data_IF_021219335256
#
_entry.id   IF_021219335256
#
_cell.length_a   1.000
_cell.length_b   1.000
_cell.length_c   1.000
_cell.angle_alpha   90.00
_cell.angle_beta   90.00
_cell.angle_gamma   90.00
#
_symmetry.space_group_name_H-M   'P 1'
#
loop_
_entity.id
_entity.type
_entity.pdbx_description
1 polymer ?
#
# COMPACT_ATOMS: atom_id res chain seq x y z
N UNK A 1 -9.68 -6.41 6.23
CA UNK A 1 -10.78 -5.39 6.02
C UNK A 1 -9.78 -4.11 5.38
N UNK A 2 -9.92 -3.46 6.45
CA UNK A 2 -9.60 -1.95 6.08
C UNK A 2 -8.51 -1.94 5.10
N UNK A 3 -7.34 -2.56 5.35
CA UNK A 3 -6.46 -2.49 4.27
C UNK A 3 -7.32 -2.59 2.84
N UNK A 4 -8.14 -3.61 2.36
CA UNK A 4 -8.82 -3.61 1.49
C UNK A 4 -9.49 -2.58 0.90
N UNK A 5 -10.38 -2.54 1.94
CA UNK A 5 -11.29 -1.68 1.67
C UNK A 5 -11.76 0.33 2.02
N UNK A 6 -10.77 0.24 2.93
CA UNK A 6 -10.39 1.56 3.65
C UNK A 6 -9.36 2.45 2.04
N UNK A 7 -8.72 1.78 2.04
CA UNK A 7 -7.24 2.60 1.14
C UNK A 7 -7.57 2.08 -0.78
N UNK A 8 -6.53 3.11 -1.32
CA UNK A 8 -6.39 2.53 -2.75
C UNK A 8 -6.04 1.36 -3.03
N UNK A 9 -5.78 0.01 -2.25
CA UNK A 9 -6.11 -1.64 -2.75
C UNK A 9 -7.32 -1.54 -3.45
N UNK A 10 -8.34 -1.25 -3.07
CA UNK A 10 -9.45 -1.65 -3.33
C UNK A 10 -9.98 -1.27 -4.73
N UNK A 11 -9.68 0.02 -5.28
CA UNK A 11 -9.33 0.87 -6.62
C UNK A 11 -8.41 0.61 -7.25
N UNK A 12 -7.37 0.34 -7.05
CA UNK A 12 -6.22 0.12 -7.56
C UNK A 12 -5.31 -1.44 -7.89
N UNK A 13 -5.41 -1.72 -6.76
CA UNK A 13 -4.67 -3.17 -6.45
C UNK A 13 -5.85 -4.53 -6.95
N UNK A 14 -6.89 -4.48 -6.71
CA UNK A 14 -8.28 -5.08 -6.86
C UNK A 14 -9.71 -5.10 -7.85
N UNK A 15 -9.18 -4.42 -8.83
CA UNK A 15 -9.85 -4.11 -9.74
C UNK A 15 -9.58 -4.09 -11.13
N UNK A 16 -8.42 -4.22 -11.45
CA UNK A 16 -7.63 -4.48 -12.37
C UNK A 16 -5.98 -5.07 -12.03
N UNK A 17 -5.84 -5.56 -13.17
CA UNK A 17 -4.21 -6.75 -13.42
C UNK A 17 -2.80 -5.55 -13.10
N UNK A 18 -2.88 -4.89 -12.28
CA UNK A 18 -2.15 -3.92 -11.96
C UNK A 18 -0.88 -4.63 -11.45
N UNK A 19 0.49 -4.17 -11.10
CA UNK A 19 1.49 -4.58 -10.43
C UNK A 19 1.87 -4.63 -8.82
N UNK A 20 0.38 -3.56 -8.20
CA UNK A 20 0.60 -3.11 -6.76
C UNK A 20 -0.17 -4.41 -6.48
N UNK A 21 -1.42 -5.20 -6.79
CA UNK A 21 -1.73 -6.38 -6.26
C UNK A 21 -1.23 -7.29 -6.05
N UNK A 22 -0.33 -8.09 -7.36
CA UNK A 22 1.11 -8.76 -6.35
C UNK A 22 2.05 -8.43 -6.01
N UNK A 23 2.88 -6.95 -5.83
CA UNK A 23 3.88 -6.60 -5.01
C UNK A 23 3.00 -6.84 -3.35
N UNK A 24 1.84 -5.99 -3.76
CA UNK A 24 0.97 -6.51 -2.32
C UNK A 24 1.27 -7.91 -1.44
N UNK A 25 0.89 -8.84 -2.27
CA UNK A 25 0.63 -10.38 -1.61
C UNK A 25 2.27 -10.68 -1.63
N UNK A 26 3.66 -10.23 -2.14
CA UNK A 26 4.71 -11.19 -2.52
C UNK A 26 5.04 -10.23 -0.66
N UNK A 27 4.85 -8.89 -0.65
CA UNK A 27 5.48 -8.20 0.58
C UNK A 27 4.83 -8.68 2.07
N UNK A 28 3.42 -8.73 2.13
CA UNK A 28 2.86 -9.41 2.95
C UNK A 28 3.20 -10.82 3.00
N UNK A 29 3.38 -11.80 2.30
CA UNK A 29 3.77 -13.20 2.26
C UNK A 29 5.47 -13.01 3.02
N UNK A 30 6.51 -11.79 2.46
CA UNK A 30 7.62 -11.92 3.42
C UNK A 30 7.25 -11.67 4.54
N UNK A 31 6.76 -10.86 4.92
CA UNK A 31 6.35 -10.15 6.41
C UNK A 31 5.71 -11.62 7.36
N UNK A 32 4.87 -12.39 6.77
CA UNK A 32 4.41 -13.85 7.40
C UNK A 32 5.28 -14.78 7.61
N UNK A 33 6.09 -14.82 6.41
CA UNK A 33 7.17 -15.82 6.99
C UNK A 33 8.21 -15.36 7.64
N UNK A 34 8.56 -14.09 7.58
CA UNK A 34 9.89 -13.55 8.79
C UNK A 34 9.01 -12.90 10.10
N UNK A 35 7.99 -13.25 10.35
CA UNK A 35 7.34 -11.94 11.45
C UNK A 35 7.87 -12.90 12.61
N UNK A 36 7.34 -14.47 13.00
CA UNK A 36 8.00 -15.22 13.86
C UNK A 36 9.61 -15.31 14.46
N UNK A 37 11.05 -14.37 13.67
CA UNK A 37 11.83 -14.30 14.03
C UNK A 37 11.46 -13.18 15.26
N UNK A 38 10.85 -12.43 14.29
CA UNK A 38 10.77 -10.56 15.48
C UNK A 38 9.78 -11.19 16.75
N UNK A 39 9.23 -11.99 16.93
CA UNK A 39 8.91 -13.18 18.37
C UNK A 39 9.55 -13.80 18.77
N UNK A 40 10.96 -14.30 18.46
CA UNK A 40 11.60 -14.82 18.90
C UNK A 40 11.44 -16.61 18.67
N UNK A 41 11.06 -16.85 18.10
CA UNK A 41 10.96 -18.20 16.97
C UNK A 41 12.06 -18.29 16.23
N UNK A 42 12.56 -19.74 16.11
CA UNK A 42 13.13 -19.80 15.25
C UNK A 42 12.61 -20.49 13.91
N UNK A 43 13.14 -20.37 12.75
CA UNK A 43 12.68 -20.76 11.38
C UNK A 43 13.35 -21.02 11.05
N UNK A 44 13.36 -22.04 9.71
CA UNK A 44 14.08 -23.18 8.51
C UNK A 44 14.63 -21.92 7.54
N UNK A 45 15.99 -22.35 7.53
CA UNK A 45 16.58 -21.80 6.57
C UNK A 45 16.09 -21.86 5.06
N UNK A 46 15.34 -22.70 4.51
CA UNK A 46 13.86 -22.81 3.60
C UNK A 46 12.83 -21.64 3.85
N UNK A 47 12.16 -21.32 4.87
CA UNK A 47 11.58 -20.72 4.91
C UNK A 47 12.24 -18.93 4.75
N UNK A 48 13.21 -19.17 5.25
CA UNK A 48 13.91 -17.49 5.10
C UNK A 48 14.32 -17.46 3.24
N UNK A 49 14.90 -18.27 2.85
CA UNK A 49 15.04 -18.31 1.55
C UNK A 49 13.60 -17.96 0.51
N UNK A 50 12.55 -18.68 1.18
CA UNK A 50 11.26 -18.72 0.48
C UNK A 50 10.36 -16.90 0.58
N UNK A 51 11.06 -16.42 1.91
CA UNK A 51 10.66 -15.04 2.14
C UNK A 51 11.64 -14.21 1.02
N UNK A 52 12.87 -14.28 1.31
CA UNK A 52 13.25 -13.63 0.46
C UNK A 52 12.90 -13.68 -1.35
N UNK A 53 12.86 -14.45 -1.74
CA UNK A 53 12.48 -14.88 -3.16
C UNK A 53 11.01 -13.82 -3.24
N UNK A 54 10.48 -13.96 -2.72
CA UNK A 54 8.76 -13.19 -2.23
C UNK A 54 9.53 -11.34 -2.30
N UNK A 55 10.60 -11.10 -1.79
CA UNK A 55 10.88 -9.82 -1.49
C UNK A 55 11.66 -9.54 -2.76
N UNK A 56 12.51 -10.59 -3.72
CA UNK A 56 13.17 -10.32 -4.60
C UNK A 56 11.88 -9.94 -5.88
N UNK A 57 11.13 -11.14 -6.62
CA UNK A 57 9.99 -11.35 -7.08
C UNK A 57 9.24 -9.59 -6.68
N UNK A 58 8.74 -9.49 -5.79
CA UNK A 58 8.11 -7.63 -5.34
C UNK A 58 9.03 -7.49 -6.37
N UNK A 59 10.47 -7.00 -6.35
CA UNK A 59 11.56 -6.07 -7.18
C UNK A 59 11.03 -5.77 -8.51
N UNK A 60 10.89 -7.03 -8.97
CA UNK A 60 10.37 -7.19 -10.69
C UNK A 60 9.60 -7.10 -10.82
N UNK A 61 8.41 -6.94 -10.00
CA UNK A 61 7.26 -6.64 -10.35
C UNK A 61 6.87 -5.31 -10.34
N UNK A 62 7.69 -4.55 -9.28
CA UNK A 62 7.58 -2.88 -9.28
C UNK A 62 8.81 -2.61 -8.54
N UNK A 63 9.99 -1.64 -9.13
CA UNK A 63 10.95 -1.85 -8.34
C UNK A 63 10.89 -1.20 -7.57
N UNK A 64 9.89 -0.03 -7.60
CA UNK A 64 9.75 0.59 -5.50
C UNK A 64 9.69 -0.22 -4.61
N UNK A 65 9.51 -1.33 -4.66
CA UNK A 65 9.82 -2.38 -3.64
C UNK A 65 11.17 -2.76 -2.84
N UNK A 66 11.87 -2.28 -3.84
CA UNK A 66 13.26 -2.04 -3.57
C UNK A 66 13.10 -1.70 -2.06
N UNK A 67 12.86 -0.49 -1.37
CA UNK A 67 12.81 0.59 -0.29
C UNK A 67 12.07 -0.71 0.74
N UNK A 68 10.83 -1.12 0.36
CA UNK A 68 10.43 -2.24 1.39
C UNK A 68 11.41 -3.46 1.94
N UNK A 69 12.17 -3.92 0.85
CA UNK A 69 12.78 -4.78 1.11
C UNK A 69 14.39 -4.51 1.18
N UNK A 70 14.83 -3.20 1.47
CA UNK A 70 15.73 -2.61 2.18
C UNK A 70 15.63 -2.51 3.57
N UNK A 71 14.35 -1.93 3.94
CA UNK A 71 13.66 -1.84 4.87
C UNK A 71 13.39 -3.41 5.97
N UNK A 72 13.33 -4.16 5.20
CA UNK A 72 13.18 -5.54 5.90
C UNK A 72 14.44 -5.98 6.14
N UNK A 73 15.36 -6.11 5.43
CA UNK A 73 16.50 -6.55 5.34
C UNK A 73 17.95 -6.21 6.29
N UNK A 74 17.10 -4.58 6.48
CA UNK A 74 17.87 -3.44 7.72
C UNK A 74 17.08 -3.74 8.87
N UNK A 75 15.99 -4.21 9.02
CA UNK A 75 15.29 -4.91 10.40
C UNK A 75 16.35 -6.34 10.94
N UNK A 76 16.27 -6.98 9.68
CA UNK A 76 16.89 -8.17 10.00
C UNK A 76 18.35 -8.06 10.28
N UNK A 77 18.82 -7.38 9.86
CA UNK A 77 20.31 -7.17 9.84
C UNK A 77 20.67 -5.92 11.11
N UNK A 78 19.91 -4.77 11.84
CA UNK A 78 20.04 -4.47 13.01
C UNK A 78 19.27 -5.64 14.23
N UNK A 79 18.86 -6.35 14.15
CA UNK A 79 17.94 -6.88 14.97
C UNK A 79 18.89 -8.33 15.70
N UNK A 80 20.11 -8.77 14.76
CA UNK A 80 20.67 -9.08 14.27
C UNK A 80 19.93 -11.00 14.63
N UNK A 81 19.26 -10.84 13.78
CA UNK A 81 18.57 -11.93 12.67
C UNK A 81 19.21 -12.21 11.53
N UNK A 82 18.87 -13.99 10.82
CA UNK A 82 19.49 -14.60 10.11
C UNK A 82 19.22 -13.86 8.72
N UNK A 83 19.95 -12.25 8.58
CA UNK A 83 19.32 -11.49 6.91
C UNK A 83 19.93 -12.51 5.61
N UNK A 84 20.96 -13.48 6.01
CA UNK A 84 21.71 -13.62 5.29
C UNK A 84 21.24 -14.46 3.78
N UNK A 85 20.24 -15.58 4.37
CA UNK A 85 19.64 -16.38 3.47
C UNK A 85 17.90 -15.73 2.75
N UNK A 86 17.81 -14.86 3.55
CA UNK A 86 16.72 -13.98 2.98
C UNK A 86 17.31 -13.11 1.83
N UNK A 87 18.64 -12.50 1.57
CA UNK A 87 19.27 -11.55 1.07
C UNK A 87 19.65 -12.38 -0.64
N UNK A 88 20.05 -13.18 0.02
CA UNK A 88 20.19 -14.87 -0.87
C UNK A 88 18.70 -14.93 -1.95
N UNK A 89 18.32 -15.50 -0.96
CA UNK A 89 16.70 -15.41 -1.74
C UNK A 89 16.30 -14.30 -2.67
N UNK A 90 16.28 -12.98 -1.94
CA UNK A 90 15.72 -11.84 -2.52
C UNK A 90 16.91 -11.91 -3.84
N UNK A 91 18.08 -11.82 -4.23
CA UNK A 91 18.61 -11.64 -5.32
C UNK A 91 18.64 -12.78 -6.26
N UNK A 92 18.25 -14.52 -5.66
CA UNK A 92 17.85 -14.85 -6.89
C UNK A 92 15.94 -14.64 -7.38
N UNK A 93 15.22 -14.09 -6.68
CA UNK A 93 13.90 -13.55 -6.85
C UNK A 93 14.17 -11.96 -8.04
N UNK A 94 15.58 -11.48 -7.97
CA UNK A 94 15.17 -10.19 -8.45
C UNK A 94 15.97 -10.34 -9.92
N UNK A 95 16.65 -11.40 -9.82
CA UNK A 95 17.85 -11.48 -11.15
C UNK A 95 16.94 -11.73 -12.02
N UNK A 96 16.05 -12.13 -12.58
CA UNK A 96 15.55 -12.73 -14.05
C UNK A 96 15.02 -11.67 -14.49
N UNK A 97 14.92 -10.92 -14.24
CA UNK A 97 14.10 -9.40 -14.88
C UNK A 97 15.68 -8.94 -15.71
N UNK A 98 16.75 -8.34 -15.12
CA UNK A 98 18.18 -7.82 -15.87
C UNK A 98 18.79 -8.70 -17.05
N UNK A 99 18.07 -10.02 -16.24
CA UNK A 99 19.04 -10.85 -17.13
C UNK A 99 17.95 -11.44 -18.74
N UNK A 100 16.79 -11.42 -17.65
CA UNK A 100 15.43 -11.23 -19.46
C UNK A 100 15.82 -9.77 -20.34
N UNK A 101 16.11 -8.60 -19.55
CA UNK A 101 16.42 -7.46 -20.25
C UNK A 101 18.05 -7.48 -21.00
N UNK A 102 19.06 -8.32 -20.69
CA UNK A 102 20.17 -8.27 -21.03
C UNK A 102 20.07 -8.95 -22.36
N UNK A 103 18.98 -10.32 -22.09
CA UNK A 103 19.04 -11.25 -23.54
C UNK A 103 18.47 -10.51 -24.55
N UNK A 104 16.97 -9.97 -23.92
CA UNK A 104 16.14 -9.62 -25.14
C UNK A 104 16.50 -8.15 -25.97
N UNK A 105 16.89 -7.63 -25.26
CA UNK A 105 17.67 -6.26 -25.53
C UNK A 105 18.77 -5.01 -25.27
N UNK A 106 19.98 -6.27 -24.94
CA UNK A 106 21.41 -6.16 -25.14
C UNK A 106 21.62 -5.32 -24.03
N UNK A 107 20.85 -4.79 -22.86
CA UNK A 107 20.69 -3.84 -21.94
C UNK A 107 20.23 -4.68 -20.50
N UNK A 108 20.91 -4.76 -19.35
CA UNK A 108 20.11 -5.13 -18.12
C UNK A 108 19.48 -4.19 -17.91
N UNK A 109 19.67 -3.07 -17.92
CA UNK A 109 18.57 -1.65 -17.60
C UNK A 109 17.48 -1.17 -18.18
N UNK A 110 17.40 -2.19 -19.27
CA UNK A 110 16.28 -1.59 -20.50
C UNK A 110 14.91 -1.18 -19.93
N UNK A 111 14.26 0.21 -20.11
CA UNK A 111 13.07 0.47 -19.50
C UNK A 111 12.10 0.54 -20.34
N UNK A 112 10.98 0.24 -20.55
CA UNK A 112 10.39 0.59 -21.26
C UNK A 112 9.73 1.80 -21.99
N UNK A 113 9.45 2.46 -20.38
CA UNK A 113 8.79 3.97 -20.58
C UNK A 113 9.77 4.93 -20.55
N UNK A 114 11.57 4.97 -20.70
CA UNK A 114 12.58 5.99 -20.61
C UNK A 114 12.72 6.11 -18.95
N UNK A 115 13.44 7.18 -18.70
CA UNK A 115 13.39 7.64 -17.30
C UNK A 115 12.70 8.54 -16.98
N UNK A 116 12.32 9.06 -16.01
CA UNK A 116 11.28 10.26 -15.24
C UNK A 116 12.50 10.77 -14.60
N UNK A 117 12.35 11.94 -14.70
CA UNK A 117 13.23 12.92 -13.65
C UNK A 117 12.31 13.12 -11.97
N UNK A 118 13.57 13.17 -11.03
CA UNK A 118 12.92 13.47 -10.05
C UNK A 118 13.23 15.36 -9.58
N UNK A 119 12.34 16.14 -10.12
CA UNK A 119 12.35 17.47 -10.37
C UNK A 119 11.26 18.13 -9.92
N UNK A 120 10.37 17.28 -9.29
CA UNK A 120 8.89 18.29 -8.73
C UNK A 120 9.75 18.97 -7.26
N UNK A 121 8.81 20.16 -7.08
CA UNK A 121 9.29 20.68 -5.90
C UNK A 121 9.09 20.50 -4.74
N UNK A 122 9.88 19.89 -3.50
CA UNK A 122 9.42 18.99 -2.91
C UNK A 122 8.37 19.34 -2.01
N UNK A 123 8.41 20.21 -1.62
CA UNK A 123 7.16 20.78 -0.72
C UNK A 123 5.76 20.57 -1.43
N UNK A 124 5.75 21.07 -2.70
CA UNK A 124 4.54 21.03 -3.52
C UNK A 124 4.18 18.96 -3.89
N UNK A 125 5.47 18.22 -4.02
CA UNK A 125 5.56 17.02 -4.20
C UNK A 125 4.58 16.07 -2.54
N UNK A 126 5.54 16.65 -1.59
CA UNK A 126 5.29 15.97 -0.10
C UNK A 126 3.80 16.34 -0.13
N UNK A 127 3.43 17.65 0.02
CA UNK A 127 1.47 18.01 0.14
C UNK A 127 0.81 17.18 -0.59
N UNK A 128 1.64 17.49 -1.99
CA UNK A 128 0.46 16.83 -3.37
C UNK A 128 0.11 15.00 -2.69
N UNK A 129 1.33 14.15 -1.79
CA UNK A 129 1.14 12.76 -2.28
C UNK A 129 0.56 12.60 -0.74
N UNK A 130 0.68 13.14 0.51
CA UNK A 130 -0.25 13.16 1.77
C UNK A 130 -1.31 13.60 1.81
N UNK A 131 -1.60 15.15 1.24
CA UNK A 131 -2.51 15.88 1.91
C UNK A 131 -3.49 17.21 0.70
N UNK A 132 -2.99 16.80 -0.33
CA UNK A 132 -3.54 17.17 -1.63
C UNK A 132 -5.06 16.49 -1.48
N UNK A 133 -5.74 17.35 -1.78
CA UNK A 133 -7.39 17.11 -1.80
C UNK A 133 -7.70 15.49 -2.75
N UNK A 134 -6.97 15.70 -4.01
CA UNK A 134 -7.46 14.37 -4.73
C UNK A 134 -6.53 13.62 -5.33
N UNK A 135 -5.29 13.64 -4.14
CA UNK A 135 -4.33 12.63 -4.35
C UNK A 135 -3.84 12.16 -2.96
N UNK A 136 -3.87 12.86 -1.74
CA UNK A 136 -3.49 13.00 -0.39
C UNK A 136 -3.65 11.90 0.08
N UNK A 137 -2.50 10.66 0.68
CA UNK A 137 -2.96 9.64 1.66
C UNK A 137 -3.56 9.64 2.62
N UNK A 138 -3.97 11.13 3.44
CA UNK A 138 -4.38 11.34 4.78
C UNK A 138 -5.72 12.00 4.93
N UNK A 139 -6.05 12.66 3.23
CA UNK A 139 -7.38 12.54 2.85
C UNK A 139 -8.11 12.09 2.92
N UNK A 140 -7.42 10.74 1.46
CA UNK A 140 -8.20 9.33 1.54
C UNK A 140 -8.24 8.55 2.59
N UNK A 141 -7.11 8.45 3.38
CA UNK A 141 -7.28 7.12 4.52
C UNK A 141 -6.69 8.05 5.81
N UNK A 142 -7.01 9.15 6.55
CA UNK A 142 -6.93 9.67 7.78
C UNK A 142 -6.38 8.74 8.70
N UNK A 143 -6.93 7.43 8.88
CA UNK A 143 -6.76 6.69 9.78
C UNK A 143 -5.25 6.04 10.03
N UNK A 144 -4.88 5.88 8.85
CA UNK A 144 -3.33 5.86 8.56
C UNK A 144 -2.51 6.74 9.88
N UNK A 145 -2.65 7.69 10.08
CA UNK A 145 -1.72 8.58 11.08
C UNK A 145 -1.85 7.96 12.00
N UNK A 146 -2.69 7.21 12.71
CA UNK A 146 -2.68 6.34 13.47
C UNK A 146 -1.32 5.03 13.64
N UNK A 147 -1.06 4.70 12.01
CA UNK A 147 0.26 4.18 12.73
C UNK A 147 1.79 4.76 12.83
N UNK A 148 1.96 6.28 12.46
CA UNK A 148 2.86 7.02 12.96
C UNK A 148 3.20 6.78 14.43
N UNK A 149 2.42 7.14 15.45
CA UNK A 149 3.14 7.04 16.57
C UNK A 149 3.30 5.78 17.05
N UNK A 150 3.18 4.17 16.84
CA UNK A 150 4.22 2.97 16.88
C UNK A 150 5.23 3.11 15.88
N UNK A 151 5.34 3.70 14.62
CA UNK A 151 7.28 3.78 13.66
C UNK A 151 7.98 4.62 14.91
N UNK A 152 7.20 5.59 15.17
CA UNK A 152 8.01 6.63 16.21
C UNK A 152 8.48 6.17 17.78
N UNK A 153 7.54 5.28 17.94
CA UNK A 153 8.01 4.79 19.57
C UNK A 153 8.66 3.24 19.24
N UNK A 154 8.97 2.50 18.15
CA UNK A 154 9.95 1.93 17.89
C UNK A 154 11.58 2.03 17.88
N UNK A 155 11.32 3.57 17.58
CA UNK A 155 12.90 3.89 18.45
C UNK A 155 13.64 4.16 19.33
N UNK A 156 12.92 3.80 20.25
CA UNK A 156 12.87 3.49 22.03
C UNK A 156 13.23 2.57 22.38
N UNK A 157 12.63 0.92 21.37
CA UNK A 157 13.11 -0.45 21.93
C UNK A 157 14.16 -0.88 20.56
N UNK A 158 14.40 -1.79 21.51
CA UNK A 158 15.53 -3.04 20.49
C UNK A 158 14.88 -3.76 21.01
N UNK A 159 13.58 -4.10 21.39
CA UNK A 159 13.30 -5.90 21.25
C UNK A 159 11.93 -6.25 20.56
N UNK A 160 11.54 -7.17 20.21
CA UNK A 160 10.45 -7.55 19.44
C UNK A 160 9.82 -7.13 17.71
N UNK A 161 9.56 -6.47 17.65
CA UNK A 161 8.54 -5.93 16.60
C UNK A 161 9.57 -4.46 16.63
N UNK A 162 10.01 -3.31 17.47
CA UNK A 162 10.72 -2.47 17.21
C UNK A 162 11.47 -2.20 15.98
N UNK A 163 12.94 -3.51 16.10
CA UNK A 163 13.71 -3.19 14.94
C UNK A 163 12.95 -3.08 13.10
N UNK A 164 11.75 -3.94 12.99
CA UNK A 164 10.76 -4.36 11.91
C UNK A 164 10.13 -3.25 11.72
N UNK A 165 9.16 -2.33 12.72
CA UNK A 165 8.94 -1.03 12.54
C UNK A 165 9.33 -0.18 12.03
N UNK A 166 10.57 0.41 12.57
CA UNK A 166 11.76 1.37 12.40
C UNK A 166 12.13 1.30 11.21
N UNK A 167 12.34 0.03 11.13
CA UNK A 167 12.91 -0.20 9.39
C UNK A 167 11.85 0.22 8.27
N UNK A 168 10.80 -0.40 8.55
CA UNK A 168 9.65 -0.30 7.33
C UNK A 168 9.35 1.05 7.40
N UNK A 169 9.04 2.05 8.78
CA UNK A 169 9.30 3.59 8.79
C UNK A 169 10.02 4.17 7.80
N UNK A 170 11.30 3.73 8.50
CA UNK A 170 12.71 4.35 7.18
C UNK A 170 11.97 4.01 5.78
N UNK A 171 11.87 3.05 5.51
CA UNK A 171 11.61 2.76 3.97
C UNK A 171 10.36 3.55 3.57
N UNK A 172 8.88 3.44 4.04
CA UNK A 172 7.88 4.23 4.23
C UNK A 172 7.89 5.89 3.92
N UNK A 173 9.04 6.59 4.58
CA UNK A 173 9.16 7.56 4.26
C UNK A 173 10.22 7.87 3.12
N UNK A 174 11.09 7.16 2.83
CA UNK A 174 12.06 7.13 1.47
C UNK A 174 11.40 7.07 0.65
N UNK A 175 10.09 6.02 0.37
CA UNK A 175 9.02 5.93 -0.49
C UNK A 175 8.31 7.24 -1.05
N UNK A 176 8.13 7.89 0.17
CA UNK A 176 7.27 9.03 0.24
C UNK A 176 7.64 9.88 -0.21
N UNK A 177 9.39 10.10 0.30
CA UNK A 177 9.94 11.14 -0.48
C UNK A 177 10.41 10.71 -1.97
N UNK A 178 10.64 9.37 -2.37
CA UNK A 178 10.92 9.63 -3.94
C UNK A 178 9.72 9.59 -5.13
N UNK A 179 8.30 9.54 -3.98
CA UNK A 179 7.69 9.80 -4.86
C UNK A 179 6.81 11.60 -4.77
N UNK A 180 7.27 11.94 -3.83
CA UNK A 180 6.79 12.98 -3.90
C UNK A 180 7.67 13.98 -4.86
N UNK A 181 9.09 13.85 -4.72
CA UNK A 181 10.10 14.32 -6.08
C UNK A 181 9.71 13.66 -7.27
N UNK A 182 9.13 12.59 -7.75
CA UNK A 182 8.79 12.06 -8.91
C UNK A 182 7.95 13.02 -9.65
N UNK A 183 8.57 13.32 -10.75
CA UNK A 183 7.74 14.15 -12.20
C UNK A 183 6.34 13.66 -12.66
N UNK A 184 5.71 12.66 -11.80
CA UNK A 184 4.29 12.64 -12.83
C UNK A 184 3.73 11.55 -11.27
N UNK A 185 4.46 12.51 -9.69
CA UNK A 185 3.75 12.72 -8.27
C UNK A 185 2.38 11.79 -8.60
N UNK A 186 1.52 12.16 -9.22
CA UNK A 186 -0.27 12.48 -9.09
C UNK A 186 -0.41 10.98 -9.09
N UNK A 187 0.29 9.84 -10.08
CA UNK A 187 0.18 8.77 -10.36
C UNK A 187 -1.08 8.60 -11.70
N UNK A 188 -1.20 9.30 -12.35
CA UNK A 188 -2.15 9.59 -13.40
C UNK A 188 -3.48 9.52 -13.12
N UNK A 189 -4.24 9.05 -14.52
CA UNK A 189 -5.67 9.06 -14.17
C UNK A 189 -6.46 8.12 -13.47
N UNK A 190 -6.32 8.37 -11.97
CA UNK A 190 -6.50 6.97 -11.21
C UNK A 190 -7.16 7.72 -10.30
N UNK A 191 -8.41 6.54 -9.27
CA UNK A 191 -8.41 7.68 -8.00
C UNK A 191 -7.67 7.06 -6.68
N UNK A 192 -7.60 8.28 -6.41
CA UNK A 192 -6.93 8.12 -4.74
C UNK A 192 -5.50 7.98 -4.88
N UNK A 193 -4.93 7.70 -3.81
CA UNK A 193 -3.39 8.38 -3.45
C UNK A 193 -2.77 6.81 -4.05
N UNK A 194 -2.67 6.50 -5.41
CA UNK A 194 -2.00 5.25 -5.78
C UNK A 194 -0.91 4.37 -5.45
N UNK A 195 0.32 5.76 -5.50
CA UNK A 195 1.67 5.23 -5.48
C UNK A 195 1.94 5.16 -3.66
N UNK A 196 1.37 5.54 -2.80
CA UNK A 196 1.40 5.13 -1.61
C UNK A 196 0.68 4.23 -1.22
N UNK A 197 0.04 3.76 -2.28
CA UNK A 197 -0.39 2.25 -1.35
C UNK A 197 0.33 0.99 -1.60
N UNK A 198 1.88 1.41 -1.83
CA UNK A 198 3.13 0.78 -1.63
C UNK A 198 3.45 1.15 -0.26
N UNK A 199 3.07 1.89 0.44
CA UNK A 199 3.61 1.80 1.79
C UNK A 199 2.52 0.82 2.45
N UNK A 200 1.31 0.69 2.29
CA UNK A 200 0.22 0.11 2.75
C UNK A 200 1.24 -1.38 3.65
N UNK A 201 1.51 -2.37 3.25
CA UNK A 201 2.48 -3.53 3.60
C UNK A 201 3.70 -3.42 4.73
N UNK A 202 3.65 -1.65 5.04
CA UNK A 202 4.13 -1.38 5.87
C UNK A 202 3.84 -0.79 6.79
N UNK A 203 2.63 -0.04 6.55
CA UNK A 203 1.84 0.72 7.29
C UNK A 203 0.79 0.17 8.17
N UNK A 204 0.64 -0.93 8.32
CA UNK A 204 -0.49 -2.58 8.60
C UNK A 204 0.17 -2.58 9.46
N UNK A 205 1.11 -3.05 9.87
CA UNK A 205 1.79 -3.56 11.00
C UNK A 205 2.24 -2.72 11.97
N UNK A 206 2.49 -1.80 11.86
CA UNK A 206 2.62 -0.71 12.84
C UNK A 206 1.09 -0.38 13.12
N UNK A 207 0.14 -0.17 12.21
CA UNK A 207 -1.57 -0.01 12.54
C UNK A 207 -2.35 -0.65 13.51
N UNK A 208 -1.46 -2.32 13.49
CA UNK A 208 -1.94 -3.53 14.00
C UNK A 208 -1.67 -3.36 15.48
N UNK A 209 -0.07 -2.91 15.89
CA UNK A 209 -0.08 -2.65 17.27
C UNK A 209 0.04 -1.38 18.17
N UNK A 210 -0.89 -0.36 17.02
CA UNK A 210 -1.98 1.04 17.61
C UNK A 210 -2.78 0.59 18.41
N UNK A 211 -2.70 0.73 19.60
CA UNK A 211 -3.81 0.69 21.01
C UNK A 211 -4.25 1.84 21.14
N UNK A 212 -5.39 2.62 20.59
CA UNK A 212 -5.36 3.96 21.17
C UNK A 212 -6.04 3.67 22.79
N UNK A 213 -5.31 4.03 23.76
CA UNK A 213 -5.71 4.29 24.76
C UNK A 213 -7.01 4.77 25.38
N UNK A 214 -7.01 6.11 24.56
CA UNK A 214 -8.32 6.94 24.87
C UNK A 214 -9.21 7.20 24.07
N UNK A 215 -10.69 6.74 24.86
CA UNK A 215 -11.77 6.78 24.11
C UNK A 215 -12.16 7.75 22.98
N UNK A 216 -11.62 8.69 23.07
CA UNK A 216 -11.16 10.00 21.96
C UNK A 216 -11.03 9.54 20.74
N UNK A 217 -9.60 9.07 21.00
CA UNK A 217 -8.85 8.14 19.83
C UNK A 217 -9.45 7.07 19.13
N UNK A 218 -9.86 6.17 19.82
CA UNK A 218 -10.75 5.12 19.23
C UNK A 218 -11.90 5.72 18.35
N UNK A 219 -13.16 6.67 18.64
CA UNK A 219 -13.72 7.11 17.95
C UNK A 219 -12.79 7.98 16.76
N UNK A 220 -12.24 8.87 16.80
CA UNK A 220 -11.59 9.78 16.30
C UNK A 220 -10.72 8.34 15.26
N UNK A 221 -10.48 7.42 15.61
CA UNK A 221 -10.20 6.37 14.66
C UNK A 221 -11.12 5.68 13.99
N UNK A 222 -12.39 5.26 14.22
CA UNK A 222 -13.53 4.78 14.02
C UNK A 222 -13.94 5.67 13.00
N UNK A 223 -13.91 6.91 13.20
CA UNK A 223 -14.49 8.06 12.02
C UNK A 223 -13.88 7.91 11.16
N UNK A 224 -12.40 7.96 10.62
CA UNK A 224 -11.73 7.99 9.78
C UNK A 224 -11.43 7.11 9.04
N UNK A 225 -11.14 6.18 9.52
CA UNK A 225 -11.51 4.41 9.20
C UNK A 225 -13.02 4.77 8.05
N UNK A 226 -13.90 4.74 9.02
CA UNK A 226 -15.32 4.86 8.10
C UNK A 226 -14.77 6.07 6.63
N UNK A 227 -14.60 7.49 7.45
CA UNK A 227 -14.41 8.16 5.70
C UNK A 227 -13.83 7.41 4.39
N UNK A 228 -12.44 6.67 4.79
CA UNK A 228 -11.52 5.78 4.13
C UNK A 228 -12.50 4.51 3.22
N UNK A 229 -13.41 4.14 4.22
CA UNK A 229 -14.25 3.23 3.55
C UNK A 229 -15.46 3.76 2.67
N UNK A 230 -15.87 5.06 3.05
CA UNK A 230 -16.55 5.71 2.21
C UNK A 230 -15.83 5.86 0.90
N UNK A 231 -14.93 6.70 0.79
CA UNK A 231 -14.29 7.20 -0.43
C UNK A 231 -13.76 6.42 -0.79
N UNK A 232 -13.09 4.90 -0.86
CA UNK A 232 -12.81 4.06 -1.72
C UNK A 232 -14.02 3.02 -1.93
N UNK A 233 -15.06 2.66 -1.03
CA UNK A 233 -16.06 1.95 -1.46
C UNK A 233 -17.13 3.24 -2.47
N UNK A 234 -17.22 4.56 -2.75
CA UNK A 234 -17.85 5.40 -3.48
C UNK A 234 -16.92 4.80 -5.35
N UNK A 235 -15.22 5.16 -4.81
CA UNK A 235 -14.26 5.49 -5.94
C UNK A 235 -13.92 3.75 -6.47
N UNK A 236 -14.71 2.58 -5.98
CA UNK A 236 -14.88 1.28 -6.25
C UNK A 236 -16.40 0.98 -7.27
N UNK A 237 -16.90 1.77 -6.86
CA UNK A 237 -18.37 1.89 -8.08
C UNK A 237 -18.63 2.76 -8.90
N UNK A 238 -18.61 4.19 -8.49
CA UNK A 238 -18.67 5.42 -8.89
C UNK A 238 -17.81 6.06 -9.66
N UNK A 239 -16.76 5.84 -9.21
CA UNK A 239 -15.55 6.74 -10.31
C UNK A 239 -15.75 6.30 -11.78
N UNK A 240 -16.16 7.22 -12.24
CA UNK A 240 -16.43 7.18 -13.48
C UNK A 240 -15.34 6.47 -15.20
N UNK A 241 -14.78 6.05 -15.41
CA UNK A 241 -13.76 5.99 -16.34
C UNK A 241 -14.24 6.60 -18.04
N UNK A 242 -13.20 6.88 -18.55
CA UNK A 242 -13.03 7.33 -19.88
C UNK A 242 -13.41 5.93 -20.85
N UNK A 243 -13.93 6.04 -21.90
CA UNK A 243 -13.50 4.56 -23.11
C UNK A 243 -12.28 4.04 -23.09
N UNK A 244 -11.78 5.16 -23.28
CA UNK A 244 -9.50 5.17 -23.21
C UNK A 244 -9.10 4.69 -22.26
N UNK A 245 -10.11 4.41 -20.89
CA UNK A 245 -9.59 4.00 -19.83
C UNK A 245 -8.67 5.53 -18.93
N UNK A 246 -8.71 5.36 -17.39
CA UNK A 246 -8.51 6.16 -16.60
C UNK A 246 -10.01 7.25 -16.42
N UNK A 247 -9.93 8.04 -15.42
CA UNK A 247 -10.95 8.65 -15.00
C UNK A 247 -11.39 10.07 -15.43
N UNK A 248 -12.90 10.18 -15.83
CA UNK A 248 -13.15 11.12 -16.35
C UNK A 248 -12.74 12.75 -16.07
N UNK A 249 -13.46 13.07 -14.62
CA UNK A 249 -12.46 13.65 -14.05
C UNK A 249 -11.28 14.34 -14.23
N UNK A 250 -10.55 13.16 -14.16
CA UNK A 250 -9.16 13.57 -14.34
C UNK A 250 -8.37 13.91 -15.86
N UNK A 251 -9.50 13.23 -16.82
CA UNK A 251 -9.32 13.30 -18.46
C UNK A 251 -9.79 14.96 -18.60
N UNK A 252 -10.95 15.41 -18.50
CA UNK A 252 -11.65 16.60 -18.10
C UNK A 252 -10.84 17.80 -17.96
N UNK A 253 -9.88 17.91 -16.70
CA UNK A 253 -9.03 18.72 -15.87
C UNK A 253 -7.66 18.29 -16.22
N UNK A 254 -6.99 17.54 -17.42
CA UNK A 254 -6.17 17.47 -18.35
C UNK A 254 -5.06 17.26 -16.75
N UNK A 255 -5.13 16.92 -15.88
CA UNK A 255 -4.10 16.43 -15.48
C UNK A 255 -2.70 16.10 -15.27
N UNK A 256 -2.69 15.46 -16.67
CA UNK A 256 -1.11 15.30 -16.62
C UNK A 256 -0.36 16.38 -17.29
N UNK A 257 -1.03 17.01 -17.62
CA UNK A 257 -0.70 18.45 -18.07
C UNK A 257 -0.56 19.64 -17.28
N UNK A 258 -1.99 19.85 -16.24
CA UNK A 258 -2.09 20.57 -15.31
C UNK A 258 -2.93 19.77 -14.32
N UNK A 259 -1.40 20.14 -13.39
CA UNK A 259 -1.84 19.48 -11.83
C UNK A 259 -2.73 20.37 -10.74
N UNK A 260 -3.26 21.94 -11.36
CA UNK A 260 -3.69 22.73 -10.46
C UNK A 260 -5.10 22.32 -9.93
N UNK A 261 -6.08 21.09 -10.65
CA UNK A 261 -6.76 20.65 -10.15
C UNK A 261 -6.79 19.67 -9.51
N UNK A 262 -5.47 19.08 -9.30
CA UNK A 262 -5.28 18.13 -8.12
C UNK A 262 -5.25 18.91 -6.48
N UNK A 263 -5.11 19.82 -6.74
CA UNK A 263 -4.81 20.74 -5.32
C UNK A 263 -6.20 21.80 -5.36
N UNK A 264 -7.21 21.73 -6.04
CA UNK A 264 -8.78 22.33 -5.62
C UNK A 264 -9.22 21.56 -4.76
N UNK A 265 -9.55 22.14 -3.52
CA UNK A 265 -10.54 21.75 -2.32
C UNK A 265 -12.39 22.09 -2.51
N UNK A 266 -12.26 22.96 -4.12
CA UNK A 266 -13.70 23.48 -3.92
C UNK A 266 -14.16 22.02 -5.37
N UNK A 267 -13.42 21.71 -6.15
CA UNK A 267 -13.63 20.33 -7.11
C UNK A 267 -12.63 19.43 -6.84
N UNK A 268 -12.56 18.71 -5.92
CA UNK A 268 -12.23 17.66 -6.04
C UNK A 268 -12.52 15.90 -6.36
N UNK A 269 -11.94 15.09 -6.99
CA UNK A 269 -11.60 13.85 -7.27
C UNK A 269 -12.93 13.52 -6.50
N UNK A 270 -12.84 13.53 -4.94
CA UNK A 270 -13.60 12.85 -4.85
C UNK A 270 -15.02 12.60 -4.27
N UNK A 271 -15.10 14.00 -4.14
CA UNK A 271 -16.57 14.87 -4.06
C UNK A 271 -17.12 14.60 -5.89
N UNK A 272 -16.55 14.58 -6.51
CA UNK A 272 -17.34 14.91 -7.82
C UNK A 272 -17.56 12.66 -7.47
N UNK A 273 -16.89 11.88 -7.60
CA UNK A 273 -17.04 10.60 -6.96
C UNK A 273 -18.34 10.52 -6.33
N UNK A 274 -18.01 11.23 -5.23
CA UNK A 274 -19.78 10.84 -3.58
C UNK A 274 -20.88 11.67 -4.64
N UNK A 275 -20.61 12.01 -5.52
CA UNK A 275 -21.90 13.28 -6.08
C UNK A 275 -22.25 12.04 -6.85
N UNK A 276 -21.63 11.51 -7.86
CA UNK A 276 -21.69 10.32 -8.25
C UNK A 276 -22.52 8.75 -7.86
N UNK A 277 -22.24 8.57 -6.58
CA UNK A 277 -22.72 7.44 -5.78
C UNK A 277 -23.62 8.19 -5.42
N UNK A 278 -24.60 9.23 -5.31
CA UNK A 278 -25.48 9.19 -4.81
C UNK A 278 -26.34 9.01 -5.78
N UNK A 279 -26.36 8.75 -7.14
CA UNK A 279 -27.71 8.29 -7.83
C UNK A 279 -26.97 6.93 -8.57
N UNK A 280 -27.00 6.18 -7.59
CA UNK A 280 -26.67 4.49 -7.42
C UNK A 280 -27.97 3.88 -8.22
N UNK A 281 -27.75 3.24 -9.32
CA UNK A 281 -29.29 2.18 -9.50
C UNK A 281 -29.36 0.96 -8.64
N UNK A 282 -29.82 -0.05 -9.34
CA UNK A 282 -30.49 -1.03 -8.52
C UNK A 282 -28.95 -2.23 -8.78
N UNK A 283 -28.63 -2.32 -10.14
CA UNK A 283 -27.42 -2.85 -10.23
C UNK A 283 -26.08 -2.21 -9.36
N UNK A 284 -25.73 -1.05 -9.11
CA UNK A 284 -24.78 -0.73 -8.31
C UNK A 284 -24.99 -0.87 -6.91
N UNK A 285 -25.91 -0.94 -6.48
CA UNK A 285 -26.77 -1.54 -5.07
C UNK A 285 -26.22 -3.55 -5.12
N UNK A 286 -26.92 -3.69 -6.19
CA UNK A 286 -26.61 -5.15 -6.26
C UNK A 286 -24.84 -5.85 -5.88
N UNK A 287 -24.04 -4.90 -6.88
CA UNK A 287 -22.45 -5.27 -6.38
C UNK A 287 -22.39 -5.06 -4.99
N UNK A 288 -22.81 -3.92 -4.53
CA UNK A 288 -22.48 -3.49 -3.17
C UNK A 288 -22.70 -4.38 -2.22
N UNK A 289 -24.20 -5.11 -2.25
CA UNK A 289 -24.19 -6.04 -1.65
C UNK A 289 -23.71 -7.41 -1.35
N UNK A 290 -23.31 -7.65 -3.10
CA UNK A 290 -22.60 -8.96 -3.17
C UNK A 290 -21.05 -8.98 -3.12
N UNK A 291 -20.67 -7.79 -2.86
CA UNK A 291 -19.21 -7.65 -2.51
C UNK A 291 -19.08 -7.67 -0.36
N UNK A 292 -20.74 -7.24 -0.10
CA UNK A 292 -20.61 -7.30 1.82
C UNK A 292 -21.06 -8.87 2.26
N UNK A 293 -21.83 -9.31 1.13
CA UNK A 293 -21.95 -10.97 1.61
C UNK A 293 -20.70 -11.51 1.33
N UNK A 294 -19.58 -11.68 0.47
CA UNK A 294 -18.25 -11.86 -0.08
C UNK A 294 -17.48 -11.76 1.33
N UNK A 295 -17.28 -10.29 1.80
CA UNK A 295 -16.52 -10.35 2.95
C UNK A 295 -17.43 -10.80 4.11
N UNK A 296 -18.51 -10.78 4.52
CA UNK A 296 -19.23 -11.84 5.70
C UNK A 296 -18.94 -12.71 5.51
N UNK A 297 -18.64 -13.54 4.84
CA UNK A 297 -18.40 -14.90 4.45
C UNK A 297 -17.26 -15.62 4.31
N UNK A 298 -15.94 -14.35 4.00
CA UNK A 298 -14.75 -14.60 4.66
C UNK A 298 -14.60 -14.24 5.98
N UNK A 299 -15.06 -12.94 6.38
CA UNK A 299 -14.73 -12.63 7.90
C UNK A 299 -15.62 -13.86 8.97
N UNK A 300 -16.63 -14.65 8.59
CA UNK A 300 -16.89 -15.79 9.40
C UNK A 300 -16.28 -16.86 9.21
N UNK A 301 -15.43 -17.13 8.00
CA UNK A 301 -14.71 -18.44 7.90
C UNK A 301 -13.10 -17.94 8.93
N UNK A 302 -13.12 -16.86 8.84
CA UNK A 302 -11.79 -16.46 9.84
C UNK A 302 -12.16 -16.33 11.15
N UNK A 303 -13.43 -15.96 11.59
CA UNK A 303 -13.77 -16.14 12.79
C UNK A 303 -13.54 -17.66 13.34
N UNK A 304 -13.71 -18.55 12.58
CA UNK A 304 -13.94 -19.91 13.52
C UNK A 304 -12.47 -20.65 13.57
N UNK A 305 -11.48 -19.65 12.70
CA UNK A 305 -9.88 -20.30 12.19
C UNK A 305 -9.20 -19.52 13.52
N UNK A 306 -10.17 -17.98 13.92
CA UNK A 306 -9.19 -17.64 15.27
C UNK A 306 -10.17 -18.23 16.60
N UNK A 307 -10.90 -19.12 16.42
CA UNK A 307 -11.41 -19.95 18.01
C UNK A 307 -10.61 -20.66 18.21
N UNK A 308 -10.19 -20.52 19.91
CA UNK A 308 -9.10 -21.62 20.10
C UNK A 308 -9.91 -22.82 19.66
N UNK A 309 -8.41 -24.46 19.72
CA UNK A 309 -9.37 -25.47 18.87
C UNK A 309 -10.15 -26.32 20.38
N UNK A 310 -10.02 -25.86 21.46
CA UNK A 310 -10.95 -25.80 22.52
C UNK A 310 -12.57 -26.10 22.60
N UNK A 311 -12.72 -24.88 21.30
CA UNK A 311 -14.35 -24.69 20.67
C UNK A 311 -14.72 -25.45 19.94
N UNK A 312 -14.07 -26.11 19.15
CA UNK A 312 -14.32 -26.92 17.70
C UNK A 312 -14.75 -28.05 18.11
N UNK A 313 -16.24 -28.33 18.92
CA UNK A 313 -16.49 -29.13 19.16
C UNK A 313 -18.07 -29.49 18.01
#
# INVERSE_FOLDING_TARGET
MLYLLATAVHTTSAQALWQHGAVHLLEILALFLLLPLFRGASVSRQRLVIAGLALGFAVVTRQTSALFDAGVLAALFFARLPWRPVAIGAVIGAVPLPLYDLVAFGNAFEQGYGAKAFATPPLEGLYGVLLSPSRGLFVYSPFLLFAIPPLLLAWRSREGLAPLLRWLGVATAALVVAYALYAEWWGGRVFGARFLTDALPALFPALAVAVPGARLARVAFGITAAWGLLLYGAGGFAYAQTAGGGGVWDTERNINFDQAALFSWVDPQWLDTLRAAASFDARELAAIFLTLLVLAALAFIERDALLPSRLRS
#
